data_IF_508666487390
#
_entry.id   IF_508666487390
#
_cell.length_a   1.000
_cell.length_b   1.000
_cell.length_c   1.000
_cell.angle_alpha   90.00
_cell.angle_beta   90.00
_cell.angle_gamma   90.00
#
_symmetry.space_group_name_H-M   'P 1'
#
loop_
_entity.id
_entity.type
_entity.pdbx_description
1 polymer ?
#
# COMPACT_ATOMS: atom_id res chain seq x y z
N UNK A 1 -11.61 4.60 44.28
CA UNK A 1 -11.78 4.87 42.12
C UNK A 1 -10.55 4.44 41.95
N UNK A 2 -10.62 3.40 41.43
CA UNK A 2 -9.67 2.29 40.96
C UNK A 2 -8.79 3.09 39.45
N UNK A 3 -7.60 2.37 39.65
CA UNK A 3 -6.89 2.78 38.38
C UNK A 3 -7.64 2.37 36.85
N UNK A 4 -8.24 1.42 36.76
CA UNK A 4 -9.16 0.55 35.79
C UNK A 4 -10.61 1.63 35.47
N UNK A 5 -11.17 2.46 36.24
CA UNK A 5 -11.92 3.47 36.01
C UNK A 5 -11.50 4.37 35.04
N UNK A 6 -10.32 5.07 35.70
CA UNK A 6 -9.69 6.26 34.41
C UNK A 6 -9.25 5.80 33.24
N UNK A 7 -8.72 4.88 33.41
CA UNK A 7 -8.28 4.28 31.80
C UNK A 7 -9.99 4.10 30.72
N UNK A 8 -11.11 3.67 30.90
CA UNK A 8 -11.91 3.19 30.59
C UNK A 8 -12.73 5.20 30.50
N UNK A 9 -12.71 6.16 30.93
CA UNK A 9 -13.04 7.28 30.75
C UNK A 9 -12.39 7.82 29.66
N UNK A 10 -11.12 7.64 29.38
CA UNK A 10 -10.23 8.21 28.26
C UNK A 10 -10.03 7.21 27.11
N UNK A 11 -11.28 5.83 27.25
CA UNK A 11 -11.22 5.32 25.79
C UNK A 11 -12.25 6.02 24.68
N UNK A 12 -11.33 5.88 23.47
CA UNK A 12 -11.58 6.44 22.23
C UNK A 12 -13.22 5.09 22.24
N UNK A 13 -14.46 5.86 21.82
CA UNK A 13 -15.42 5.55 21.73
C UNK A 13 -15.73 4.96 20.64
N UNK A 14 -14.50 4.85 19.78
CA UNK A 14 -14.42 4.16 18.07
C UNK A 14 -13.56 2.76 18.83
N UNK A 15 -14.32 1.64 18.54
CA UNK A 15 -13.32 0.19 18.81
C UNK A 15 -12.35 0.55 17.73
N UNK A 16 -10.07 0.67 17.61
CA UNK A 16 -9.53 0.42 17.10
C UNK A 16 -9.33 -0.70 16.09
N UNK A 17 -9.37 -0.87 15.15
CA UNK A 17 -9.27 -2.24 14.45
C UNK A 17 -8.28 -2.49 13.83
N UNK A 18 -7.20 -2.22 14.72
CA UNK A 18 -5.71 -2.63 14.94
C UNK A 18 -5.38 -4.17 14.99
N UNK A 19 -6.36 -5.37 15.62
CA UNK A 19 -6.26 -6.37 15.49
C UNK A 19 -6.73 -7.10 14.66
N UNK A 20 -7.78 -6.76 14.01
CA UNK A 20 -7.81 -7.17 12.70
C UNK A 20 -7.34 -7.04 11.61
N UNK A 21 -6.58 -5.83 11.57
CA UNK A 21 -5.28 -5.78 10.44
C UNK A 21 -4.53 -6.03 10.98
N UNK A 22 -4.12 -6.42 12.14
CA UNK A 22 -2.93 -7.25 12.76
C UNK A 22 -2.91 -8.83 12.02
N UNK A 23 -4.15 -9.23 12.37
CA UNK A 23 -4.27 -10.54 12.43
C UNK A 23 -4.31 -11.07 10.80
N UNK A 24 -4.74 -10.16 9.85
CA UNK A 24 -4.89 -9.85 8.34
C UNK A 24 -3.16 -9.86 7.84
N UNK A 25 -2.54 -8.65 8.22
CA UNK A 25 -0.87 -8.62 7.73
C UNK A 25 -0.22 -10.05 8.46
N UNK A 26 -0.58 -11.09 9.44
CA UNK A 26 -0.26 -12.46 9.58
C UNK A 26 -0.58 -13.49 8.28
N UNK A 27 -1.98 -13.78 8.36
CA UNK A 27 -2.61 -14.72 7.57
C UNK A 27 -2.17 -14.53 6.34
N UNK A 28 -1.89 -12.81 5.54
CA UNK A 28 -1.57 -12.28 4.26
C UNK A 28 -0.46 -11.93 3.82
N UNK A 29 0.53 -12.43 4.69
CA UNK A 29 2.12 -12.32 4.84
C UNK A 29 2.93 -12.34 3.74
N UNK A 30 3.05 -13.03 3.38
CA UNK A 30 3.21 -13.74 1.83
C UNK A 30 3.65 -12.68 0.81
N UNK A 31 1.87 -12.95 0.53
CA UNK A 31 1.66 -11.89 -1.24
C UNK A 31 1.60 -10.57 -0.66
N UNK A 32 1.20 -9.88 0.52
CA UNK A 32 1.85 -8.76 1.12
C UNK A 32 3.11 -8.40 1.19
N UNK A 33 3.97 -8.88 1.50
CA UNK A 33 5.34 -8.65 1.26
C UNK A 33 6.14 -8.52 -0.17
N UNK A 34 4.99 -9.24 -1.17
CA UNK A 34 5.56 -9.37 -2.57
C UNK A 34 4.98 -8.05 -2.73
N UNK A 35 4.04 -7.43 -2.76
CA UNK A 35 3.05 -6.44 -3.26
C UNK A 35 3.80 -5.22 -2.94
N UNK A 36 4.22 -5.13 -1.30
CA UNK A 36 5.06 -4.19 -0.86
C UNK A 36 6.70 -4.12 -1.30
N UNK A 37 7.02 -5.60 -1.78
CA UNK A 37 8.46 -5.15 -2.99
C UNK A 37 8.12 -4.56 -4.18
N UNK A 38 7.19 -4.93 -4.94
CA UNK A 38 6.74 -4.26 -6.03
C UNK A 38 6.74 -2.61 -5.96
N UNK A 39 5.96 -2.03 -5.01
CA UNK A 39 5.62 -0.37 -4.46
C UNK A 39 6.92 -0.09 -4.24
N UNK A 40 8.10 -0.87 -3.49
CA UNK A 40 9.11 -0.03 -3.23
C UNK A 40 10.47 0.04 -5.26
N UNK A 41 9.91 -1.38 -5.18
CA UNK A 41 10.54 -1.02 -6.98
C UNK A 41 10.27 0.00 -8.16
N UNK A 42 9.02 0.16 -7.71
CA UNK A 42 8.33 1.36 -8.56
C UNK A 42 8.84 2.43 -7.93
N UNK A 43 8.63 3.29 -6.80
CA UNK A 43 9.77 3.90 -5.80
C UNK A 43 11.06 4.41 -6.47
N UNK A 44 11.84 3.40 -6.52
CA UNK A 44 13.01 3.38 -6.77
C UNK A 44 13.19 3.90 -8.49
N UNK A 45 12.15 3.55 -9.27
CA UNK A 45 12.83 3.74 -10.31
C UNK A 45 11.71 4.77 -10.80
N UNK A 46 11.30 5.45 -10.36
CA UNK A 46 10.37 6.71 -10.35
C UNK A 46 11.34 7.69 -10.24
N UNK A 47 12.14 7.60 -8.92
CA UNK A 47 13.21 8.39 -8.78
C UNK A 47 14.04 8.16 -9.30
N UNK A 48 14.30 7.30 -10.09
CA UNK A 48 15.98 7.54 -11.18
C UNK A 48 15.44 7.74 -12.46
N UNK A 49 13.87 7.74 -12.71
CA UNK A 49 13.66 8.81 -13.62
C UNK A 49 13.38 9.87 -14.05
N UNK A 50 12.92 10.56 -12.48
CA UNK A 50 12.51 11.97 -11.88
C UNK A 50 11.25 11.67 -12.56
N UNK A 51 10.27 11.04 -12.62
CA UNK A 51 8.78 11.00 -12.90
C UNK A 51 8.49 10.88 -11.88
N UNK A 52 6.77 11.28 -11.84
CA UNK A 52 5.57 11.62 -10.61
C UNK A 52 4.64 10.85 -10.73
N UNK A 53 3.98 10.29 -9.78
CA UNK A 53 3.28 9.29 -9.42
C UNK A 53 1.89 9.64 -10.93
N UNK A 54 1.73 11.04 -11.13
CA UNK A 54 0.79 11.63 -12.09
C UNK A 54 1.22 10.93 -13.81
N UNK A 55 2.81 11.03 -13.91
CA UNK A 55 3.24 10.60 -15.19
C UNK A 55 3.53 9.63 -15.40
N UNK A 56 3.75 8.44 -14.23
CA UNK A 56 3.43 7.27 -14.15
C UNK A 56 1.99 6.79 -14.68
N UNK A 57 1.02 7.57 -14.10
CA UNK A 57 -0.47 6.91 -14.72
C UNK A 57 -0.66 7.49 -16.01
N UNK A 58 -0.25 8.99 -16.15
CA UNK A 58 0.00 8.70 -17.51
C UNK A 58 0.41 7.98 -18.78
N UNK A 59 1.56 7.36 -18.52
CA UNK A 59 2.04 6.17 -19.24
C UNK A 59 1.70 4.70 -19.27
N UNK A 60 0.80 4.62 -18.39
CA UNK A 60 0.49 3.53 -18.04
C UNK A 60 -1.32 3.39 -18.45
N UNK A 61 -1.86 4.69 -18.89
CA UNK A 61 -3.43 5.10 -19.46
C UNK A 61 -4.02 5.01 -18.29
N UNK A 62 -3.40 5.14 -16.90
CA UNK A 62 -4.41 4.81 -15.80
C UNK A 62 -4.72 6.47 -14.83
N UNK A 63 -5.14 5.49 -13.84
CA UNK A 63 -5.29 6.93 -13.28
C UNK A 63 -4.42 6.75 -11.96
N UNK A 64 -3.92 8.41 -11.26
CA UNK A 64 -3.04 8.33 -10.45
C UNK A 64 -3.38 7.49 -9.16
N UNK A 65 -4.51 7.39 -8.79
CA UNK A 65 -5.32 7.08 -7.72
C UNK A 65 -4.85 5.46 -7.96
N UNK A 66 -4.98 4.88 -8.97
CA UNK A 66 -4.71 3.79 -9.00
C UNK A 66 -3.23 3.68 -8.57
N UNK A 67 -2.29 4.21 -8.95
CA UNK A 67 -0.39 4.22 -8.60
C UNK A 67 -0.34 4.23 -7.42
N UNK A 68 -1.29 5.81 -6.84
CA UNK A 68 -1.19 5.65 -5.57
C UNK A 68 -1.55 4.42 -4.35
N UNK A 69 -2.72 3.31 -5.07
CA UNK A 69 -3.20 2.35 -3.96
C UNK A 69 -2.10 1.25 -4.35
N UNK A 70 -1.48 1.14 -5.97
CA UNK A 70 -0.48 0.11 -6.30
C UNK A 70 0.81 0.93 -4.62
N UNK A 71 1.37 1.90 -4.70
CA UNK A 71 2.26 2.19 -3.65
C UNK A 71 2.12 2.11 -2.39
N UNK A 72 1.18 2.04 -2.18
CA UNK A 72 0.56 1.26 -0.43
C UNK A 72 0.87 -0.12 -0.32
N UNK A 73 1.48 -1.13 -1.37
CA UNK A 73 1.71 -2.40 -1.05
C UNK A 73 0.62 -3.37 -0.30
N UNK A 74 -0.43 -2.94 -0.56
CA UNK A 74 -1.62 -3.82 0.28
C UNK A 74 -2.62 -4.03 -1.32
N UNK A 75 -2.67 -4.10 -2.52
CA UNK A 75 -2.96 -4.35 -3.98
C UNK A 75 -2.98 -5.99 -3.93
N UNK A 76 -3.22 -6.63 -4.57
CA UNK A 76 -3.27 -7.81 -5.12
C UNK A 76 -3.22 -7.95 -6.66
N UNK A 77 -1.34 -7.56 -7.26
CA UNK A 77 -1.80 -6.63 -9.21
C UNK A 77 -1.81 -8.45 -9.38
N UNK A 78 -2.47 -8.49 -10.49
CA UNK A 78 -2.79 -8.85 -11.75
C UNK A 78 -1.39 -9.34 -12.24
N UNK A 79 -0.89 -10.63 -12.96
CA UNK A 79 -0.03 -10.69 -13.56
C UNK A 79 0.26 -9.11 -14.87
N UNK A 80 -0.82 -9.36 -15.33
CA UNK A 80 -1.10 -7.80 -16.36
C UNK A 80 -0.69 -6.67 -15.98
N UNK A 81 -1.25 -6.65 -14.15
CA UNK A 81 -0.56 -5.45 -14.23
C UNK A 81 0.59 -5.17 -13.81
N UNK A 82 1.27 -6.11 -13.54
CA UNK A 82 2.95 -6.02 -13.44
C UNK A 82 3.70 -5.71 -14.62
N UNK A 83 2.87 -6.26 -15.89
CA UNK A 83 3.68 -5.95 -16.88
C UNK A 83 3.62 -4.68 -17.63
N UNK A 84 2.38 -4.18 -17.35
CA UNK A 84 1.91 -3.05 -17.33
C UNK A 84 3.16 -2.22 -16.77
N UNK A 85 3.33 -2.16 -15.73
CA UNK A 85 4.43 -1.35 -14.80
C UNK A 85 5.83 -1.74 -14.85
N UNK A 86 6.16 -2.59 -15.44
CA UNK A 86 7.78 -3.09 -15.75
C UNK A 86 7.75 -2.06 -16.80
N UNK A 87 6.60 -2.65 -18.68
CA UNK A 87 7.09 -1.48 -19.85
C UNK A 87 6.80 -0.23 -19.44
N UNK A 88 6.46 0.37 -18.43
CA UNK A 88 6.26 1.96 -18.15
C UNK A 88 7.41 2.47 -17.83
N UNK A 89 8.15 1.66 -16.63
CA UNK A 89 9.27 1.94 -16.18
C UNK A 89 10.80 1.72 -16.56
N UNK A 90 10.68 0.83 -17.73
CA UNK A 90 11.88 0.32 -18.36
C UNK A 90 11.50 1.28 -19.43
N UNK A 91 10.99 2.21 -20.18
CA UNK A 91 11.69 3.07 -21.50
C UNK A 91 12.13 4.56 -21.12
#
# INVERSE_FOLDING_TARGET
MTPQTKLREHASPTPSHWREEAEYRIANKSWLRYSQKIAMQMLDKMEQMKITQKQLAERMNCSQQYISKILKGKENLSSETLTKIENALEG
#
